data_IF_371473746483
#
_entry.id   IF_371473746483
#
_cell.length_a   1.000
_cell.length_b   1.000
_cell.length_c   1.000
_cell.angle_alpha   90.00
_cell.angle_beta   90.00
_cell.angle_gamma   90.00
#
_symmetry.space_group_name_H-M   'P 1'
#
loop_
_entity.id
_entity.type
_entity.pdbx_description
1 polymer ?
#
# COMPACT_ATOMS: atom_id res chain seq x y z
N UNK A 1 4.87 -20.43 37.27
CA UNK A 1 5.05 -20.50 35.88
C UNK A 1 4.23 -19.38 35.45
N UNK A 2 4.90 -18.69 35.35
CA UNK A 2 4.24 -16.97 34.96
C UNK A 2 4.00 -17.10 33.21
N UNK A 3 2.65 -16.74 32.47
CA UNK A 3 2.46 -16.12 31.08
C UNK A 3 3.00 -14.94 30.95
N UNK A 4 3.78 -14.71 30.44
CA UNK A 4 4.27 -13.25 29.98
C UNK A 4 3.30 -12.87 28.68
N UNK A 5 2.42 -12.29 28.64
CA UNK A 5 1.67 -11.37 27.70
C UNK A 5 2.44 -10.66 27.10
N UNK A 6 2.55 -10.41 26.02
CA UNK A 6 3.72 -9.32 25.27
C UNK A 6 2.90 -8.57 24.40
N UNK A 7 2.08 -7.96 24.82
CA UNK A 7 1.73 -6.47 24.28
C UNK A 7 1.26 -5.44 25.29
N UNK A 8 1.83 -5.15 26.00
CA UNK A 8 1.76 -3.35 26.83
C UNK A 8 2.17 -2.73 25.77
N UNK A 9 1.30 -1.80 25.43
CA UNK A 9 1.53 -0.45 24.69
C UNK A 9 1.80 0.74 26.03
N UNK A 10 2.88 1.25 25.70
CA UNK A 10 2.44 2.27 26.37
C UNK A 10 1.69 2.92 26.98
N UNK A 11 1.71 3.30 28.42
CA UNK A 11 1.05 4.27 29.05
C UNK A 11 0.55 5.66 28.40
N UNK A 12 -1.40 5.33 28.17
CA UNK A 12 -1.59 6.79 27.33
C UNK A 12 -1.53 7.69 28.02
N UNK A 13 -1.50 8.93 27.42
CA UNK A 13 -1.11 10.32 28.07
C UNK A 13 -2.48 10.42 28.75
N UNK A 14 -2.46 10.13 30.32
CA UNK A 14 -3.44 10.97 31.03
C UNK A 14 -4.00 11.89 31.19
N UNK A 15 -5.42 12.50 30.60
CA UNK A 15 -5.65 13.76 30.93
C UNK A 15 -6.22 14.02 32.61
N UNK A 16 -4.82 14.93 33.05
CA UNK A 16 -5.52 15.09 34.10
C UNK A 16 -6.80 16.13 34.89
N UNK A 17 -7.42 15.95 33.79
CA UNK A 17 -9.15 16.71 34.10
C UNK A 17 -9.84 16.10 33.82
N UNK A 18 -10.14 14.50 33.25
CA UNK A 18 -11.55 13.28 33.55
C UNK A 18 -12.05 13.57 34.86
N UNK A 19 -13.38 13.54 34.60
CA UNK A 19 -14.45 12.86 35.29
C UNK A 19 -14.07 11.57 36.37
N UNK A 20 -13.69 10.84 37.31
CA UNK A 20 -13.16 9.98 37.47
C UNK A 20 -14.40 8.38 36.56
N UNK A 21 -15.74 8.99 36.42
CA UNK A 21 -17.08 7.92 36.55
C UNK A 21 -16.50 8.31 34.34
N UNK A 22 -16.00 8.88 33.60
CA UNK A 22 -15.63 8.32 32.37
C UNK A 22 -14.28 7.54 32.18
N UNK A 23 -14.45 6.23 32.73
CA UNK A 23 -13.35 5.22 32.54
C UNK A 23 -12.78 5.06 31.48
N UNK A 24 -10.81 5.08 31.99
CA UNK A 24 -10.24 4.91 31.13
C UNK A 24 -10.77 3.85 29.33
N UNK A 25 -10.45 5.33 28.60
CA UNK A 25 -11.14 4.58 27.10
C UNK A 25 -10.15 4.00 26.62
N UNK A 26 -10.47 2.31 27.19
CA UNK A 26 -9.53 1.65 26.34
C UNK A 26 -10.41 1.07 24.86
N UNK A 27 -9.65 1.82 24.15
CA UNK A 27 -10.78 1.52 23.08
C UNK A 27 -10.01 0.83 21.65
N UNK A 28 -10.93 -0.61 21.90
CA UNK A 28 -11.24 -1.44 20.86
C UNK A 28 -9.96 -1.38 19.87
N UNK A 29 -9.06 -2.57 20.17
CA UNK A 29 -8.59 -2.23 18.84
C UNK A 29 -9.15 -3.58 17.72
N UNK A 30 -9.16 -2.52 16.68
CA UNK A 30 -10.12 -3.29 15.53
C UNK A 30 -8.81 -4.22 14.63
N UNK A 31 -9.36 -5.19 14.62
CA UNK A 31 -7.67 -6.08 13.53
C UNK A 31 -8.22 -5.44 11.96
N UNK A 32 -7.20 -5.48 11.45
CA UNK A 32 -7.52 -5.62 10.01
C UNK A 32 -8.32 -6.85 9.45
N UNK A 33 -9.28 -6.70 8.75
CA UNK A 33 -10.14 -8.06 8.61
C UNK A 33 -8.83 -8.75 7.44
N UNK A 34 -9.08 -10.01 7.72
CA UNK A 34 -8.07 -11.04 7.00
C UNK A 34 -8.80 -11.85 5.87
N UNK A 35 -8.65 -11.31 4.93
CA UNK A 35 -9.21 -11.78 3.48
C UNK A 35 -8.37 -13.47 2.91
N UNK A 36 -9.45 -14.05 2.64
CA UNK A 36 -9.36 -15.66 2.17
C UNK A 36 -9.18 -15.33 0.62
N UNK A 37 -7.86 -15.26 0.96
CA UNK A 37 -7.52 -15.25 -0.63
C UNK A 37 -6.61 -16.46 -0.95
N UNK A 38 -6.25 -16.58 -2.49
CA UNK A 38 -5.27 -17.81 -2.97
C UNK A 38 -3.42 -17.73 -2.44
N UNK A 39 -3.62 -15.93 -2.15
CA UNK A 39 -2.18 -15.28 -2.40
C UNK A 39 -1.50 -15.07 -0.87
N UNK A 40 -0.82 -14.79 -0.23
CA UNK A 40 -0.74 -14.61 1.05
C UNK A 40 -0.85 -13.28 1.11
N UNK A 41 -1.28 -12.73 2.02
CA UNK A 41 -1.10 -10.76 2.60
C UNK A 41 -0.33 -10.22 2.69
N UNK A 42 0.42 -9.35 2.57
CA UNK A 42 2.31 -8.65 2.17
C UNK A 42 1.55 -7.44 2.96
N UNK A 43 0.53 -6.93 2.66
CA UNK A 43 0.51 -5.66 3.54
C UNK A 43 -1.60 -5.17 3.14
N UNK A 44 -2.16 -4.89 4.04
CA UNK A 44 -3.43 -4.08 4.02
C UNK A 44 -3.62 -2.95 3.57
N UNK A 45 -2.51 -2.17 3.39
CA UNK A 45 -2.53 -0.44 3.44
C UNK A 45 -1.42 -0.06 2.73
N UNK A 46 -0.83 -0.78 1.84
CA UNK A 46 1.20 -0.59 1.49
C UNK A 46 0.75 1.40 0.97
N UNK A 47 2.27 1.61 1.75
CA UNK A 47 2.10 3.26 1.67
C UNK A 47 2.58 3.36 0.06
N UNK A 48 2.10 4.42 -0.64
CA UNK A 48 1.65 4.68 -1.77
C UNK A 48 3.34 5.09 -2.69
N UNK A 49 4.29 5.44 -1.74
CA UNK A 49 5.98 4.58 -2.68
C UNK A 49 6.33 3.53 -2.78
N UNK A 50 5.43 2.47 -1.68
CA UNK A 50 5.92 0.77 -2.05
C UNK A 50 4.85 0.29 -2.83
N UNK A 51 3.88 0.57 -3.31
CA UNK A 51 3.07 0.59 -4.54
C UNK A 51 3.65 0.59 -5.82
N UNK A 52 4.43 2.11 -5.92
CA UNK A 52 5.14 1.94 -6.88
C UNK A 52 6.17 1.31 -7.07
N UNK A 53 6.87 1.58 -6.60
CA UNK A 53 8.69 0.59 -6.54
C UNK A 53 8.54 -1.20 -6.38
N UNK A 54 7.22 -1.83 -5.74
CA UNK A 54 7.11 -3.13 -6.22
C UNK A 54 6.47 -3.17 -7.24
N UNK A 55 6.25 -2.35 -8.35
CA UNK A 55 5.38 -2.57 -9.57
C UNK A 55 6.18 -3.57 -10.49
N UNK A 56 5.61 -4.37 -11.25
CA UNK A 56 6.93 -5.00 -12.31
C UNK A 56 6.57 -4.12 -13.35
N UNK A 57 7.68 -4.65 -14.57
CA UNK A 57 7.93 -3.51 -16.43
C UNK A 57 6.38 -4.28 -16.41
N UNK A 58 6.21 -5.50 -16.27
CA UNK A 58 4.08 -5.72 -16.94
C UNK A 58 3.31 -4.66 -16.51
N UNK A 59 3.30 -3.87 -15.64
CA UNK A 59 2.38 -3.18 -15.15
C UNK A 59 2.63 -1.66 -16.03
N UNK A 60 4.02 -1.65 -15.90
CA UNK A 60 4.37 -0.10 -16.87
C UNK A 60 3.87 0.02 -18.28
N UNK A 61 4.67 -1.22 -18.82
CA UNK A 61 3.92 -1.70 -20.35
C UNK A 61 2.39 -1.80 -20.71
N UNK A 62 2.03 -2.39 -19.54
CA UNK A 62 0.15 -2.25 -19.76
C UNK A 62 -0.65 -0.91 -19.04
N UNK A 63 0.37 -0.51 -18.48
CA UNK A 63 -0.56 1.15 -18.14
C UNK A 63 0.24 1.99 -19.67
N UNK A 64 1.17 2.21 -20.47
CA UNK A 64 1.40 2.73 -21.38
C UNK A 64 0.81 2.17 -22.53
N UNK A 65 0.22 0.50 -22.81
CA UNK A 65 -0.74 0.70 -23.66
C UNK A 65 -2.14 1.15 -23.42
N UNK A 66 -2.60 1.14 -22.17
CA UNK A 66 -3.48 1.97 -21.89
C UNK A 66 -4.00 3.34 -21.41
N UNK A 67 -2.65 3.90 -21.36
CA UNK A 67 -2.57 5.52 -21.91
C UNK A 67 -3.36 6.01 -22.78
N UNK A 68 -2.75 5.03 -24.13
CA UNK A 68 -2.57 5.12 -25.49
C UNK A 68 -3.89 5.02 -25.92
N UNK A 69 -4.89 4.16 -25.26
CA UNK A 69 -6.37 3.77 -25.99
C UNK A 69 -7.08 5.17 -25.79
N UNK A 70 -7.18 5.63 -24.99
CA UNK A 70 -7.84 7.34 -25.42
C UNK A 70 -7.56 8.21 -26.55
N UNK A 71 -6.47 8.35 -26.30
CA UNK A 71 -6.08 9.24 -28.04
C UNK A 71 -6.15 8.39 -28.89
N UNK A 72 -5.28 7.15 -29.06
CA UNK A 72 -5.86 6.30 -30.16
C UNK A 72 -7.11 6.50 -30.98
N UNK A 73 -8.10 6.10 -29.73
CA UNK A 73 -9.61 6.18 -29.75
C UNK A 73 -10.20 7.37 -30.89
N UNK A 74 -9.81 8.15 -30.27
CA UNK A 74 -10.32 9.35 -30.89
C UNK A 74 -9.85 9.99 -32.02
N UNK A 75 -8.40 9.33 -32.03
CA UNK A 75 -7.83 9.57 -33.33
C UNK A 75 -8.31 8.71 -34.57
N UNK A 76 -8.70 7.95 -34.33
CA UNK A 76 -9.64 6.82 -35.08
C UNK A 76 -10.36 6.98 -35.32
N UNK A 77 -11.51 7.61 -34.08
CA UNK A 77 -12.59 8.08 -34.65
C UNK A 77 -12.81 9.17 -35.80
N UNK A 78 -11.89 10.26 -35.54
CA UNK A 78 -11.92 11.53 -36.55
C UNK A 78 -11.45 10.87 -37.29
N UNK A 79 -10.80 9.38 -38.10
CA UNK A 79 -11.12 9.33 -39.24
C UNK A 79 -12.12 8.40 -40.39
N UNK A 80 -12.81 8.14 -39.16
CA UNK A 80 -14.21 7.22 -39.38
C UNK A 80 -15.38 8.23 -39.38
N UNK A 81 -15.53 9.21 -38.63
CA UNK A 81 -16.55 10.28 -38.92
C UNK A 81 -16.11 11.77 -38.44
N UNK A 82 -15.32 12.25 -39.05
CA UNK A 82 -14.71 14.02 -38.64
C UNK A 82 -15.56 14.82 -38.33
N UNK A 83 -15.05 15.33 -37.74
CA UNK A 83 -15.49 16.27 -36.37
C UNK A 83 -15.76 18.03 -37.21
N UNK A 84 -15.58 18.03 -38.47
CA UNK A 84 -14.86 18.78 -38.71
C UNK A 84 -14.37 20.27 -38.10
N UNK A 85 -14.08 19.81 -36.87
CA UNK A 85 -13.54 20.60 -36.11
C UNK A 85 -12.24 21.38 -36.18
N UNK A 86 -11.37 22.46 -36.46
CA UNK A 86 -10.90 22.84 -36.32
C UNK A 86 -9.30 22.89 -36.32
N UNK A 87 -8.18 22.96 -36.63
CA UNK A 87 -7.12 22.11 -35.88
C UNK A 87 -6.51 22.64 -34.70
N UNK A 88 -6.81 23.59 -34.20
CA UNK A 88 -6.70 24.28 -32.73
C UNK A 88 -7.75 23.60 -31.70
N UNK A 89 -8.84 23.29 -31.89
CA UNK A 89 -9.95 22.94 -31.46
C UNK A 89 -9.51 21.22 -31.04
N UNK A 90 -9.14 20.17 -32.28
CA UNK A 90 -9.10 19.17 -32.27
C UNK A 90 -7.63 19.09 -31.26
N UNK A 91 -6.94 19.98 -31.57
CA UNK A 91 -5.48 19.41 -30.48
C UNK A 91 -5.65 19.81 -29.10
N UNK A 92 -6.84 20.22 -28.39
CA UNK A 92 -7.41 20.74 -26.92
C UNK A 92 -8.35 19.54 -26.81
N UNK A 93 -8.90 18.73 -27.93
CA UNK A 93 -9.58 18.12 -27.67
C UNK A 93 -8.71 16.46 -26.98
N UNK A 94 -7.46 16.26 -27.77
CA UNK A 94 -6.26 15.33 -28.09
C UNK A 94 -4.82 15.37 -26.83
N UNK A 95 -5.38 17.21 -26.21
CA UNK A 95 -4.87 16.75 -25.04
C UNK A 95 -5.27 16.48 -23.76
N UNK A 96 -7.28 16.56 -23.34
CA UNK A 96 -7.62 15.97 -22.64
C UNK A 96 -7.49 14.97 -22.51
N UNK A 97 -7.85 14.07 -24.06
CA UNK A 97 -7.62 12.54 -24.20
C UNK A 97 -6.38 12.27 -23.85
N UNK A 98 -5.52 12.60 -24.09
CA UNK A 98 -4.17 12.38 -23.54
C UNK A 98 -3.65 11.77 -22.23
N UNK A 99 -4.44 13.22 -21.15
CA UNK A 99 -4.57 13.24 -19.93
C UNK A 99 -5.40 12.27 -19.23
N UNK A 100 -6.55 12.10 -19.84
CA UNK A 100 -7.38 10.87 -19.27
C UNK A 100 -7.00 9.79 -19.47
N UNK A 101 -5.98 9.65 -20.66
CA UNK A 101 -5.57 8.44 -20.83
C UNK A 101 -4.44 7.94 -20.05
N UNK A 102 -3.37 8.89 -19.48
CA UNK A 102 -2.50 9.13 -18.77
C UNK A 102 -2.67 8.23 -17.36
N UNK A 103 -3.92 9.01 -17.14
CA UNK A 103 -5.24 8.82 -15.84
C UNK A 103 -5.04 7.56 -15.43
N UNK A 104 -5.71 7.03 -17.05
CA UNK A 104 -6.43 5.85 -16.59
C UNK A 104 -5.51 4.49 -16.74
N UNK A 105 -4.18 4.98 -17.47
CA UNK A 105 -2.73 3.95 -17.03
C UNK A 105 -2.17 3.86 -15.74
N UNK A 106 -2.22 5.19 -15.06
CA UNK A 106 -1.77 5.04 -13.53
C UNK A 106 -2.81 4.36 -12.60
N UNK A 107 -4.23 4.09 -13.02
CA UNK A 107 -4.97 3.69 -12.49
C UNK A 107 -4.96 2.37 -12.78
N UNK A 108 -4.48 1.47 -13.98
CA UNK A 108 -4.33 0.53 -14.00
C UNK A 108 -3.53 -0.18 -13.35
N UNK A 109 -1.87 0.80 -13.84
CA UNK A 109 -0.78 0.34 -13.23
C UNK A 109 -0.68 0.18 -11.50
N UNK A 110 -1.33 1.32 -10.86
CA UNK A 110 -1.66 1.22 -9.25
C UNK A 110 -2.25 0.36 -8.74
N UNK A 111 -3.87 -0.69 -10.02
CA UNK A 111 -4.63 -1.25 -9.27
C UNK A 111 -3.98 -2.61 -9.61
N UNK A 112 -2.91 -3.15 -10.47
CA UNK A 112 -2.25 -3.92 -10.59
C UNK A 112 -1.32 -4.55 -9.57
N UNK A 113 -0.64 -3.06 -9.07
CA UNK A 113 0.34 -3.38 -8.39
C UNK A 113 -0.31 -4.09 -6.63
N UNK A 114 -0.99 -2.81 -6.38
CA UNK A 114 -1.92 -2.96 -5.17
C UNK A 114 -2.61 -4.00 -4.97
N UNK A 115 -3.55 -4.81 -6.08
CA UNK A 115 -3.71 -6.03 -5.67
C UNK A 115 -2.78 -7.34 -5.08
N UNK A 116 -1.83 -6.82 -5.75
CA UNK A 116 -0.51 -8.41 -5.18
C UNK A 116 -0.12 -8.19 -3.92
N UNK A 117 -0.22 -6.60 -3.33
CA UNK A 117 0.00 -6.57 -1.59
C UNK A 117 -1.48 -7.33 -0.94
N UNK A 118 -2.87 -7.02 -1.86
CA UNK A 118 -3.79 -7.79 -0.69
C UNK A 118 -3.67 -9.48 -0.97
N UNK A 119 -3.08 -9.95 -1.93
CA UNK A 119 -2.97 -11.41 -2.42
C UNK A 119 -3.90 -11.66 -3.37
N UNK A 120 -4.71 -10.69 -3.89
CA UNK A 120 -5.66 -11.05 -5.01
C UNK A 120 -5.44 -11.95 -6.28
N UNK A 121 -3.73 -11.43 -6.48
CA UNK A 121 -3.13 -12.52 -8.02
C UNK A 121 -1.66 -12.57 -7.23
N UNK A 122 -1.02 -13.27 -8.07
CA UNK A 122 0.35 -14.20 -7.99
C UNK A 122 1.47 -12.89 -7.31
N UNK A 123 1.97 -13.16 -6.03
CA UNK A 123 2.63 -12.23 -5.74
C UNK A 123 4.11 -12.50 -4.53
N UNK A 124 4.51 -13.80 -5.68
CA UNK A 124 5.58 -14.44 -4.87
C UNK A 124 6.73 -13.67 -4.53
N UNK A 125 7.56 -12.93 -5.44
CA UNK A 125 8.44 -11.57 -6.36
C UNK A 125 8.03 -10.75 -4.80
N UNK A 126 6.95 -10.40 -4.83
CA UNK A 126 6.25 -9.62 -3.74
C UNK A 126 6.95 -9.59 -2.43
N UNK A 127 6.29 -10.54 -2.12
CA UNK A 127 6.91 -11.36 -0.70
C UNK A 127 7.82 -11.98 -0.28
N UNK A 128 8.92 -12.18 -0.97
CA UNK A 128 10.42 -12.23 -1.29
C UNK A 128 10.77 -10.73 -0.72
N UNK A 129 10.82 -9.98 -1.69
CA UNK A 129 11.10 -8.48 -1.74
C UNK A 129 10.80 -7.61 -0.30
N UNK A 130 9.33 -7.81 0.10
CA UNK A 130 9.29 -7.77 1.45
C UNK A 130 10.11 -8.08 2.45
N UNK A 131 9.94 -9.94 2.46
CA UNK A 131 10.70 -10.31 3.89
C UNK A 131 12.34 -9.90 3.78
N UNK A 132 13.15 -9.23 2.61
CA UNK A 132 14.18 -9.43 2.31
C UNK A 132 14.41 -7.58 3.19
N UNK A 133 13.69 -6.91 2.35
CA UNK A 133 13.20 -5.27 2.77
C UNK A 133 13.61 -5.19 4.08
N UNK A 134 12.25 -5.95 5.15
CA UNK A 134 11.94 -5.85 6.00
C UNK A 134 12.96 -6.52 7.40
N UNK A 135 13.59 -7.40 6.85
CA UNK A 135 14.43 -7.87 7.77
C UNK A 135 15.89 -6.98 7.51
N UNK A 136 16.06 -6.88 6.64
CA UNK A 136 17.18 -6.16 6.47
C UNK A 136 16.74 -4.42 7.15
N UNK A 137 15.35 -3.33 7.65
CA UNK A 137 15.27 -2.77 7.95
C UNK A 137 15.57 -3.36 10.07
N UNK A 138 15.23 -4.99 9.72
CA UNK A 138 14.92 -5.10 11.59
C UNK A 138 16.54 -5.35 11.69
N UNK A 139 17.28 -5.59 11.35
CA UNK A 139 19.24 -5.83 11.45
C UNK A 139 19.69 -4.52 11.53
N UNK A 140 18.87 -3.53 10.70
CA UNK A 140 19.57 -2.46 11.13
C UNK A 140 19.09 -1.55 12.61
N UNK A 141 17.89 -2.04 12.99
CA UNK A 141 17.46 -1.49 13.92
C UNK A 141 16.29 -0.36 13.45
N UNK A 142 16.12 -0.07 12.12
CA UNK A 142 15.06 0.43 12.14
C UNK A 142 13.72 0.29 11.80
N UNK A 143 12.54 1.07 12.07
CA UNK A 143 11.39 0.83 11.79
C UNK A 143 10.76 0.33 10.81
N UNK A 144 9.94 -0.83 10.78
CA UNK A 144 9.42 -1.56 9.85
C UNK A 144 8.76 -0.68 8.45
N UNK A 145 8.09 0.36 9.29
CA UNK A 145 7.00 1.12 8.35
C UNK A 145 7.41 2.47 8.30
N UNK A 146 8.45 2.91 8.28
CA UNK A 146 8.76 3.78 9.01
C UNK A 146 8.81 5.28 9.77
N UNK A 147 9.18 6.01 10.00
CA UNK A 147 8.68 6.96 10.97
C UNK A 147 7.78 8.21 10.47
N UNK A 148 6.45 8.51 11.41
CA UNK A 148 5.79 9.39 11.03
C UNK A 148 5.57 10.73 11.91
N UNK A 149 5.03 11.82 11.61
CA UNK A 149 4.95 13.04 12.20
C UNK A 149 3.44 13.23 13.16
N UNK A 150 2.29 12.27 12.48
CA UNK A 150 1.23 12.24 13.04
C UNK A 150 1.15 11.02 14.58
N UNK A 151 0.48 11.56 15.52
CA UNK A 151 0.36 10.79 16.83
C UNK A 151 0.04 9.23 16.23
N UNK A 152 0.06 8.81 17.51
CA UNK A 152 -0.44 6.98 17.03
C UNK A 152 -1.88 7.10 16.93
N UNK A 153 -2.80 7.94 17.45
CA UNK A 153 -4.02 7.83 17.29
C UNK A 153 -4.46 8.58 15.64
N UNK A 154 -3.91 9.63 15.28
CA UNK A 154 -3.96 9.69 13.90
C UNK A 154 -3.27 9.17 12.82
N UNK A 155 -2.21 8.18 12.90
CA UNK A 155 -2.28 7.30 12.20
C UNK A 155 -3.02 5.74 12.33
N UNK A 156 -3.84 5.90 13.56
CA UNK A 156 -4.87 4.67 13.48
C UNK A 156 -6.33 5.12 12.81
N UNK A 157 -6.30 6.54 13.09
CA UNK A 157 -7.43 7.13 11.75
C UNK A 157 -7.49 6.95 10.69
N UNK A 158 -6.26 7.62 10.43
CA UNK A 158 -5.25 7.39 8.54
C UNK A 158 -5.70 6.15 8.20
N UNK A 159 -4.87 4.94 8.91
CA UNK A 159 -5.16 3.54 8.27
C UNK A 159 -6.32 3.17 8.44
N UNK A 160 -7.62 3.42 8.63
CA UNK A 160 -9.21 3.01 8.93
C UNK A 160 -9.34 3.58 7.51
N UNK A 161 -9.04 4.95 7.13
CA UNK A 161 -9.50 5.40 5.81
C UNK A 161 -8.88 4.77 4.42
N UNK A 162 -7.70 4.57 4.65
CA UNK A 162 -7.05 3.67 3.56
C UNK A 162 -6.92 2.31 3.70
N UNK A 163 -6.97 1.52 4.58
CA UNK A 163 -7.05 0.08 4.24
C UNK A 163 -8.20 -0.24 3.43
N UNK A 164 -7.39 -0.79 2.12
CA UNK A 164 -8.39 -1.55 1.44
C UNK A 164 -8.48 -0.44 0.51
N UNK A 165 -8.26 0.93 0.30
CA UNK A 165 -8.94 1.80 -0.59
C UNK A 165 -8.30 1.33 -1.95
N UNK A 166 -7.43 0.52 -1.99
CA UNK A 166 -7.42 -0.09 -3.41
C UNK A 166 -8.45 -0.39 -4.12
N UNK A 167 -9.41 -1.18 -3.32
CA UNK A 167 -10.69 -2.44 -4.48
C UNK A 167 -11.41 -0.70 -4.81
N UNK A 168 -11.67 -0.05 -4.16
CA UNK A 168 -12.70 1.31 -4.41
C UNK A 168 -12.11 2.42 -5.27
N UNK A 169 -10.88 2.33 -5.79
CA UNK A 169 -10.56 3.40 -6.58
C UNK A 169 -11.07 4.18 -7.46
N UNK A 170 -11.90 3.36 -8.10
CA UNK A 170 -12.52 3.64 -9.97
C UNK A 170 -13.48 4.83 -9.13
N UNK A 171 -13.95 4.64 -7.80
CA UNK A 171 -15.38 5.59 -7.71
C UNK A 171 -14.35 6.97 -6.94
N UNK A 172 -13.19 6.42 -5.81
CA UNK A 172 -12.42 7.68 -5.26
C UNK A 172 -11.26 7.60 -5.52
N UNK A 173 -10.08 7.77 -5.78
CA UNK A 173 -9.09 7.49 -5.69
C UNK A 173 -7.86 7.94 -4.56
N UNK A 174 -7.79 7.51 -3.58
CA UNK A 174 -7.39 7.24 -2.05
C UNK A 174 -6.63 6.22 -2.06
N UNK A 175 -5.30 6.98 -1.34
CA UNK A 175 -4.07 6.71 -0.97
C UNK A 175 -3.63 6.76 0.37
N UNK A 176 -2.75 5.38 0.64
CA UNK A 176 -2.30 6.14 2.07
C UNK A 176 -0.52 6.35 1.80
N UNK A 177 -0.47 7.83 2.63
CA UNK A 177 0.59 8.52 2.61
C UNK A 177 1.46 8.92 4.06
N UNK A 178 0.37 7.89 5.59
CA UNK A 178 1.07 7.73 6.39
C UNK A 178 2.06 6.95 6.63
N UNK A 179 2.85 6.59 7.17
CA UNK A 179 3.27 5.67 7.75
C UNK A 179 2.75 5.31 9.34
N UNK A 180 2.14 3.86 9.79
CA UNK A 180 1.33 3.75 10.50
C UNK A 180 2.00 2.22 10.60
N UNK A 181 1.56 1.67 11.71
CA UNK A 181 1.82 0.31 12.28
C UNK A 181 0.96 -1.08 12.00
N UNK A 182 -0.02 -0.25 11.13
CA UNK A 182 -1.48 -1.12 11.39
C UNK A 182 -1.68 -1.70 9.97
N UNK A 183 -0.66 -2.81 9.23
CA UNK A 183 -0.65 -3.62 8.00
C UNK A 183 -1.25 -4.67 7.72
N UNK A 184 -2.21 -4.98 9.20
CA UNK A 184 -2.68 -6.48 8.89
C UNK A 184 -1.99 -7.60 8.99
N UNK A 185 -0.53 -7.73 8.72
CA UNK A 185 0.47 -8.93 8.61
C UNK A 185 0.86 -9.11 10.16
N UNK A 186 1.33 -10.18 10.40
CA UNK A 186 2.31 -10.19 11.52
C UNK A 186 4.10 -10.20 11.13
N UNK A 187 4.26 -9.11 12.21
CA UNK A 187 5.31 -8.09 11.88
C UNK A 187 6.22 -9.71 12.59
N UNK A 188 6.25 -10.44 13.76
CA UNK A 188 6.98 -11.21 14.11
C UNK A 188 7.92 -12.04 13.27
N UNK A 189 7.40 -12.42 12.07
CA UNK A 189 7.52 -13.08 11.12
C UNK A 189 9.23 -12.52 10.48
N UNK A 190 9.16 -10.91 10.46
CA UNK A 190 10.78 -10.59 9.86
C UNK A 190 11.46 -10.33 11.10
N UNK A 191 11.42 -10.47 12.36
CA UNK A 191 12.32 -10.52 13.27
C UNK A 191 12.89 -11.91 13.44
N UNK A 192 11.89 -12.93 13.52
CA UNK A 192 12.36 -14.37 13.68
C UNK A 192 13.68 -14.65 12.48
N UNK A 193 13.24 -14.13 10.85
CA UNK A 193 13.88 -14.14 10.24
C UNK A 193 15.23 -13.44 10.13
N UNK A 194 15.15 -12.29 10.72
CA UNK A 194 16.13 -11.28 10.62
C UNK A 194 17.43 -12.39 12.26
N UNK A 195 17.06 -13.18 13.42
CA UNK A 195 17.84 -13.43 14.41
C UNK A 195 17.96 -14.88 13.70
N UNK A 196 17.40 -15.59 12.34
CA UNK A 196 18.12 -16.62 12.01
C UNK A 196 19.35 -16.03 11.15
N UNK A 197 18.91 -15.34 10.62
CA UNK A 197 20.15 -14.82 9.09
C UNK A 197 21.12 -13.96 10.12
N UNK A 198 20.92 -13.52 11.24
CA UNK A 198 22.09 -13.40 12.10
C UNK A 198 22.99 -14.50 12.83
N UNK A 199 22.56 -15.28 13.22
CA UNK A 199 22.57 -16.32 13.53
C UNK A 199 23.73 -17.54 12.75
N UNK A 200 23.36 -17.45 11.77
CA UNK A 200 23.99 -18.46 10.44
C UNK A 200 25.24 -17.46 10.01
N UNK A 201 24.99 -15.83 10.16
CA UNK A 201 26.18 -14.96 9.77
C UNK A 201 26.99 -15.62 11.02
N UNK A 202 26.97 -15.46 12.34
CA UNK A 202 27.96 -15.51 13.41
C UNK A 202 28.14 -16.56 13.40
N UNK A 203 27.38 -17.85 13.10
CA UNK A 203 27.64 -19.55 12.84
C UNK A 203 29.10 -19.91 11.61
N UNK A 204 29.17 -18.96 10.41
CA UNK A 204 30.07 -18.98 9.45
C UNK A 204 29.37 -19.70 8.53
N UNK A 205 27.74 -20.90 8.70
CA UNK A 205 26.80 -21.15 7.63
C UNK A 205 26.58 -20.51 6.74
N UNK A 206 26.76 -20.48 5.68
CA UNK A 206 26.11 -19.93 5.03
C UNK A 206 24.88 -20.11 4.62
N UNK A 207 23.59 -19.80 4.72
CA UNK A 207 22.08 -20.23 3.79
C UNK A 207 22.48 -20.18 2.46
#
# INVERSE_FOLDING_TARGET
>A
MASTNSSERPPEVQNVREYPELGRTVRPYVPAKSLNTDYPLIDSDPHFRRVISYARPSDYTSALGFSALIPGTMLFWERISPSEVGRNGFRQIMRLSTTLGLFSGFYLFYSRSINRFYGFSENRREVEMDMREMTDKVKKGEPLYGVSTMTEYMQGVASRQSRYAGVFMHVMPWFNFVNHNQHGVDTAKYYQNAERELEAEKTGKAI
#
